data_IF_704025635994
#
_entry.id   IF_704025635994
#
_cell.length_a   1.000
_cell.length_b   1.000
_cell.length_c   1.000
_cell.angle_alpha   90.00
_cell.angle_beta   90.00
_cell.angle_gamma   90.00
#
_symmetry.space_group_name_H-M   'P 1'
#
loop_
_entity.id
_entity.type
_entity.pdbx_description
1 polymer ?
#
# COMPACT_ATOMS: atom_id res chain seq x y z
N UNK A 1 7.32 -33.91 -3.89
CA UNK A 1 6.52 -33.85 -2.53
C UNK A 1 7.08 -32.95 -1.59
N UNK A 2 6.29 -31.61 -1.60
CA UNK A 2 7.20 -30.67 -0.16
C UNK A 2 6.92 -31.51 1.28
N UNK A 3 7.76 -31.50 2.14
CA UNK A 3 7.77 -32.52 3.30
C UNK A 3 6.92 -31.38 4.25
N UNK A 4 5.94 -32.18 4.89
CA UNK A 4 4.59 -32.37 5.63
C UNK A 4 5.45 -30.90 6.65
N UNK A 5 4.76 -30.11 7.31
CA UNK A 5 5.36 -28.69 8.54
C UNK A 5 5.22 -29.43 9.29
N UNK A 6 6.70 -29.51 10.25
CA UNK A 6 7.25 -29.96 11.35
C UNK A 6 5.74 -29.38 12.44
N UNK A 7 4.86 -29.97 13.77
CA UNK A 7 3.68 -29.71 14.31
C UNK A 7 4.16 -28.29 15.40
N UNK A 8 5.73 -28.13 15.54
CA UNK A 8 5.71 -26.75 16.23
C UNK A 8 6.51 -25.34 15.50
N UNK A 9 6.22 -25.53 14.15
CA UNK A 9 6.57 -24.48 13.18
C UNK A 9 5.81 -23.24 13.77
N UNK A 10 6.63 -22.61 13.61
CA UNK A 10 5.96 -21.27 13.68
C UNK A 10 4.60 -20.91 13.02
N UNK A 11 4.41 -21.12 11.87
CA UNK A 11 3.54 -20.59 11.35
C UNK A 11 2.02 -21.74 11.52
N UNK A 12 2.13 -22.64 12.17
CA UNK A 12 1.18 -23.04 12.54
C UNK A 12 0.35 -22.67 14.34
N UNK A 13 0.89 -21.84 15.00
CA UNK A 13 0.69 -21.47 15.80
C UNK A 13 1.42 -19.87 16.20
N UNK A 14 0.71 -19.20 15.23
CA UNK A 14 0.57 -17.38 15.41
C UNK A 14 0.86 -16.82 16.12
N UNK A 15 1.27 -16.20 16.70
CA UNK A 15 1.37 -15.09 17.65
C UNK A 15 -0.09 -14.08 17.68
N UNK A 16 -1.01 -13.95 18.56
CA UNK A 16 -1.54 -12.87 18.50
C UNK A 16 -1.35 -11.77 19.01
N UNK A 17 -1.74 -10.51 18.39
CA UNK A 17 -1.36 -8.83 18.71
C UNK A 17 -2.82 -8.89 19.03
N UNK A 18 -2.99 -8.21 20.28
CA UNK A 18 -4.21 -7.62 21.00
C UNK A 18 -4.36 -6.12 21.18
N UNK A 19 -3.68 -5.43 20.81
CA UNK A 19 -3.57 -3.96 20.91
C UNK A 19 -2.99 -3.33 19.82
N UNK A 20 -2.98 -2.03 19.47
CA UNK A 20 -2.66 -0.80 18.43
C UNK A 20 -0.99 -1.49 18.51
N UNK A 21 -0.99 -1.69 16.84
CA UNK A 21 0.18 -1.50 16.45
C UNK A 21 1.13 -0.30 16.68
N UNK A 22 1.12 0.35 17.53
CA UNK A 22 2.09 1.23 18.23
C UNK A 22 3.22 0.92 19.52
N UNK A 23 4.13 2.04 19.62
CA UNK A 23 5.31 1.92 20.58
C UNK A 23 5.17 0.81 21.19
N UNK A 24 4.33 0.22 22.03
CA UNK A 24 3.92 -0.73 22.50
C UNK A 24 3.13 -1.88 22.02
N UNK A 25 2.89 -2.95 22.28
CA UNK A 25 2.22 -3.92 21.37
C UNK A 25 1.66 -5.49 22.76
N UNK A 26 0.46 -5.95 22.51
CA UNK A 26 0.33 -6.66 23.90
C UNK A 26 0.37 -8.28 22.97
N UNK A 27 1.16 -9.09 23.23
CA UNK A 27 1.45 -10.58 22.15
C UNK A 27 0.90 -11.43 23.61
N UNK A 28 -0.18 -12.14 23.16
CA UNK A 28 -0.17 -13.91 24.15
C UNK A 28 -0.53 -12.93 25.57
N UNK A 29 -1.20 -11.51 25.98
CA UNK A 29 -1.07 -10.93 27.42
C UNK A 29 -0.27 -10.09 27.78
N UNK A 30 1.40 -10.92 27.07
CA UNK A 30 2.87 -9.75 27.29
C UNK A 30 2.62 -8.40 26.42
N UNK A 31 3.28 -7.22 27.26
CA UNK A 31 3.36 -6.10 26.85
C UNK A 31 4.88 -6.39 26.27
N UNK A 32 5.03 -6.07 24.89
CA UNK A 32 6.31 -5.89 24.40
C UNK A 32 6.60 -4.68 23.59
N UNK A 33 7.80 -4.00 24.01
CA UNK A 33 8.35 -3.13 22.91
C UNK A 33 8.16 -3.50 21.33
N UNK A 34 7.53 -3.19 20.83
CA UNK A 34 7.48 -2.95 19.14
C UNK A 34 8.72 -2.56 18.29
N UNK A 35 9.53 -3.58 18.25
CA UNK A 35 10.47 -3.50 16.96
C UNK A 35 10.26 -4.10 15.65
N UNK A 36 8.93 -4.70 15.05
CA UNK A 36 8.50 -5.40 14.04
C UNK A 36 7.86 -4.86 13.15
N UNK A 37 7.40 -3.98 13.52
CA UNK A 37 6.10 -3.25 12.69
C UNK A 37 7.10 -1.97 11.94
N UNK A 38 6.41 -1.82 10.48
CA UNK A 38 7.04 -0.58 10.07
C UNK A 38 6.41 0.50 9.85
N UNK A 39 6.41 0.78 11.41
CA UNK A 39 5.53 2.21 11.99
C UNK A 39 6.74 2.97 12.56
N UNK A 40 7.62 3.15 11.57
CA UNK A 40 8.82 4.24 11.91
C UNK A 40 8.57 5.50 12.24
N UNK A 41 7.81 6.17 11.85
CA UNK A 41 7.18 8.10 12.32
C UNK A 41 5.44 7.76 13.47
N UNK A 42 5.34 6.53 13.79
CA UNK A 42 4.58 6.67 14.62
C UNK A 42 2.83 6.81 14.29
N UNK A 43 2.94 6.69 12.82
CA UNK A 43 1.46 7.11 12.44
C UNK A 43 0.74 6.70 12.37
N UNK A 44 0.62 5.33 12.86
CA UNK A 44 -0.60 4.40 13.21
C UNK A 44 -1.75 5.31 14.42
N UNK A 45 -0.81 5.61 15.04
CA UNK A 45 -1.86 7.20 16.00
C UNK A 45 -1.79 8.32 16.03
N UNK A 46 -1.33 8.55 14.58
CA UNK A 46 -1.68 9.99 14.06
C UNK A 46 -3.05 10.53 13.88
N UNK A 47 -3.64 11.47 14.43
CA UNK A 47 -5.12 11.78 14.40
C UNK A 47 -5.36 12.03 13.70
N UNK A 48 -4.28 13.13 12.60
CA UNK A 48 -4.57 13.51 11.25
C UNK A 48 -4.61 12.49 10.26
N UNK A 49 -4.19 11.40 10.51
CA UNK A 49 -4.29 10.55 9.27
C UNK A 49 -5.35 9.55 9.81
N UNK A 50 -5.72 9.65 11.18
CA UNK A 50 -6.93 8.71 11.72
C UNK A 50 -8.47 9.45 10.93
N UNK A 51 -8.28 10.84 11.25
CA UNK A 51 -9.54 11.45 10.40
C UNK A 51 -9.60 11.77 9.05
N UNK A 52 -8.30 11.80 8.17
CA UNK A 52 -8.25 11.41 6.85
C UNK A 52 -8.87 10.14 6.23
N UNK A 53 -8.36 9.35 6.77
CA UNK A 53 -9.11 7.27 6.66
C UNK A 53 -10.40 7.52 6.94
N UNK A 54 -10.65 7.96 7.78
CA UNK A 54 -12.36 8.49 8.28
C UNK A 54 -13.36 8.91 7.05
N UNK A 55 -13.04 10.10 6.69
CA UNK A 55 -13.00 11.56 5.47
C UNK A 55 -13.76 10.07 4.47
N UNK A 56 -12.02 9.75 3.85
CA UNK A 56 -12.29 8.82 2.98
C UNK A 56 -12.79 7.69 3.12
N UNK A 57 -13.16 7.11 3.93
CA UNK A 57 -14.16 5.98 4.32
C UNK A 57 -15.87 6.43 4.14
N UNK A 58 -16.05 7.17 4.72
CA UNK A 58 -16.75 7.85 4.47
C UNK A 58 -17.55 8.34 3.14
N UNK A 59 -16.72 9.06 2.14
CA UNK A 59 -16.60 9.15 0.90
C UNK A 59 -16.54 7.89 0.01
N UNK A 60 -16.19 7.57 -0.15
CA UNK A 60 -15.97 6.21 -0.97
C UNK A 60 -16.44 4.80 -0.69
N UNK A 61 -16.27 4.52 0.65
CA UNK A 61 -16.41 3.28 1.16
C UNK A 61 -15.60 2.56 1.70
N UNK A 62 -15.44 1.00 1.93
CA UNK A 62 -14.65 0.67 2.53
C UNK A 62 -13.99 -0.05 1.69
N UNK A 63 -13.38 0.13 0.10
CA UNK A 63 -12.56 -0.53 -0.77
C UNK A 63 -13.30 0.41 -2.43
N UNK A 64 -12.06 0.06 -3.07
CA UNK A 64 -12.50 0.29 -4.56
C UNK A 64 -13.29 -0.38 -5.15
N UNK A 65 -13.09 -1.84 -4.52
CA UNK A 65 -13.92 -2.96 -5.57
C UNK A 65 -13.58 -3.33 -6.97
N UNK A 66 -12.51 -2.94 -7.34
CA UNK A 66 -11.59 -3.60 -8.90
C UNK A 66 -10.51 -2.87 -8.78
N UNK A 67 -9.67 -3.34 -9.87
CA UNK A 67 -8.20 -2.77 -10.45
C UNK A 67 -8.09 -1.71 -10.85
N UNK A 68 -7.29 -0.61 -10.27
CA UNK A 68 -6.65 0.57 -10.79
C UNK A 68 -6.89 1.02 -12.08
N UNK A 69 -6.55 -0.17 -13.17
CA UNK A 69 -6.90 -0.17 -14.62
C UNK A 69 -7.47 0.12 -15.35
N UNK A 70 -8.83 -0.40 -14.59
CA UNK A 70 -10.33 -0.38 -14.73
C UNK A 70 -11.33 0.47 -14.25
N UNK A 71 -11.97 0.00 -12.48
CA UNK A 71 -12.35 1.07 -12.14
C UNK A 71 -12.25 1.29 -11.02
N UNK A 72 -10.94 0.78 -10.34
CA UNK A 72 -10.87 0.73 -8.82
C UNK A 72 -9.56 1.75 -8.47
N UNK A 73 -9.87 2.73 -9.68
CA UNK A 73 -8.91 4.25 -9.22
C UNK A 73 -10.16 5.33 -8.65
N UNK A 74 -10.17 5.48 -7.44
CA UNK A 74 -11.23 5.82 -6.55
C UNK A 74 -11.29 7.56 -6.99
N UNK A 75 -12.45 8.28 -7.38
CA UNK A 75 -12.77 9.90 -7.87
C UNK A 75 -12.77 10.11 -8.99
N UNK A 76 -12.59 9.24 -10.03
CA UNK A 76 -13.08 9.72 -11.48
C UNK A 76 -14.48 9.22 -11.79
N UNK A 77 -14.91 10.30 -11.70
CA UNK A 77 -15.72 10.83 -12.84
C UNK A 77 -15.65 10.24 -14.45
N UNK A 78 -16.36 9.22 -15.09
CA UNK A 78 -15.48 9.33 -16.63
C UNK A 78 -14.73 10.47 -17.35
N UNK A 79 -13.46 9.96 -17.21
CA UNK A 79 -12.58 11.35 -17.88
C UNK A 79 -11.64 10.24 -18.66
N UNK A 80 -12.07 10.25 -20.05
CA UNK A 80 -11.44 9.55 -21.07
C UNK A 80 -9.82 9.32 -20.89
N UNK A 81 -8.98 8.71 -20.44
CA UNK A 81 -7.11 8.52 -20.15
C UNK A 81 -6.45 9.85 -21.09
N UNK A 82 -7.12 10.31 -22.32
CA UNK A 82 -6.62 11.34 -23.05
C UNK A 82 -7.10 12.84 -22.41
N UNK A 83 -8.10 13.26 -21.74
CA UNK A 83 -8.57 14.22 -21.41
C UNK A 83 -7.68 14.56 -19.93
N UNK A 84 -7.20 13.91 -19.10
CA UNK A 84 -6.64 13.52 -17.88
C UNK A 84 -5.68 14.77 -17.85
N UNK A 85 -4.99 15.02 -18.68
CA UNK A 85 -3.93 16.11 -18.91
C UNK A 85 -4.23 17.40 -18.78
N UNK A 86 -5.62 17.96 -19.39
CA UNK A 86 -6.37 18.88 -19.50
C UNK A 86 -7.12 19.55 -18.03
N UNK A 87 -7.40 18.98 -16.90
CA UNK A 87 -8.45 19.41 -16.46
C UNK A 87 -7.73 19.33 -14.81
N UNK A 88 -7.26 20.85 -14.64
CA UNK A 88 -7.12 21.20 -13.42
C UNK A 88 -8.60 21.36 -12.57
N UNK A 89 -8.90 20.75 -12.16
CA UNK A 89 -10.26 20.50 -11.73
C UNK A 89 -10.01 20.09 -10.03
N UNK A 90 -10.54 20.63 -9.01
CA UNK A 90 -10.21 20.90 -7.70
C UNK A 90 -11.22 19.05 -7.11
N UNK A 91 -11.10 18.10 -7.86
CA UNK A 91 -11.74 17.16 -7.04
C UNK A 91 -10.23 16.18 -6.97
N UNK A 92 -9.63 16.37 -6.35
CA UNK A 92 -8.03 15.53 -6.22
C UNK A 92 -8.48 13.81 -5.92
N UNK A 93 -8.72 13.28 -6.25
CA UNK A 93 -8.66 11.18 -5.98
C UNK A 93 -7.40 11.56 -5.26
N UNK A 94 -7.78 10.88 -4.24
CA UNK A 94 -6.89 10.81 -2.91
C UNK A 94 -5.71 9.18 -3.97
N UNK A 95 -5.45 8.28 -4.85
CA UNK A 95 -4.77 7.91 -5.21
C UNK A 95 -3.86 8.73 -5.83
N UNK A 96 -4.22 9.77 -6.83
CA UNK A 96 -3.60 10.66 -7.93
C UNK A 96 -3.05 11.88 -7.08
N UNK A 97 -3.73 12.22 -6.15
CA UNK A 97 -3.18 13.50 -5.37
C UNK A 97 -1.99 12.72 -4.80
N UNK A 98 -1.90 11.40 -4.31
CA UNK A 98 -0.81 10.77 -3.26
C UNK A 98 0.53 10.81 -4.48
N UNK A 99 0.23 10.29 -5.73
CA UNK A 99 0.99 9.96 -6.99
C UNK A 99 1.56 11.24 -7.28
N UNK A 100 0.90 12.20 -7.44
CA UNK A 100 1.57 13.53 -7.63
C UNK A 100 2.43 14.27 -6.81
N UNK A 101 1.92 14.17 -5.77
CA UNK A 101 2.61 14.29 -4.60
C UNK A 101 4.43 13.51 -4.46
N UNK A 102 4.24 12.33 -4.48
CA UNK A 102 5.71 11.43 -3.95
C UNK A 102 5.85 11.60 -5.69
N UNK A 103 5.64 11.96 -6.88
CA UNK A 103 6.35 12.39 -7.75
C UNK A 103 6.86 13.68 -8.04
N UNK A 104 6.56 14.68 -7.40
CA UNK A 104 6.98 16.30 -6.86
C UNK A 104 8.06 15.85 -5.50
N UNK A 105 7.96 15.20 -4.98
CA UNK A 105 8.90 14.66 -3.45
C UNK A 105 10.08 14.28 -4.15
N UNK A 106 9.82 13.25 -4.80
CA UNK A 106 10.64 12.76 -5.00
C UNK A 106 11.40 13.08 -6.88
N UNK A 107 11.30 14.03 -7.16
CA UNK A 107 11.94 14.57 -7.78
C UNK A 107 11.99 14.17 -9.79
N UNK A 108 10.87 12.96 -9.78
CA UNK A 108 10.49 12.32 -10.94
C UNK A 108 9.35 12.87 -11.14
N UNK A 109 9.53 12.12 -12.98
CA UNK A 109 8.00 12.46 -13.51
C UNK A 109 6.94 12.03 -13.50
N UNK A 110 6.78 11.06 -12.89
CA UNK A 110 5.61 9.88 -12.49
C UNK A 110 5.98 9.41 -11.24
N UNK A 111 4.90 8.95 -10.29
CA UNK A 111 4.35 7.83 -9.62
C UNK A 111 3.72 6.95 -9.67
N UNK A 112 3.74 5.75 -9.02
CA UNK A 112 2.79 4.46 -9.30
C UNK A 112 2.67 3.89 -8.13
N UNK A 113 1.64 3.95 -7.68
CA UNK A 113 0.83 3.26 -6.24
C UNK A 113 0.29 2.07 -6.23
N UNK A 114 1.30 1.03 -5.66
CA UNK A 114 0.44 0.07 -6.04
C UNK A 114 0.17 -0.63 -4.27
N UNK A 115 -1.24 -1.90 -4.36
CA UNK A 115 -1.65 -1.80 -2.59
C UNK A 115 -0.22 -2.67 -1.74
N UNK A 116 0.73 -3.19 -2.46
CA UNK A 116 1.76 -3.61 -1.52
C UNK A 116 2.88 -4.26 -2.36
N UNK A 117 3.92 -4.12 -1.73
CA UNK A 117 5.48 -4.05 -1.76
C UNK A 117 5.42 -5.43 -2.94
N UNK A 118 5.16 -6.52 -2.63
CA UNK A 118 5.16 -7.93 -3.69
C UNK A 118 4.60 -7.18 -5.50
N UNK A 119 3.55 -6.84 -5.07
CA UNK A 119 2.55 -6.10 -6.15
C UNK A 119 3.79 -5.21 -7.47
N UNK A 120 3.82 -4.67 -6.45
CA UNK A 120 4.87 -3.36 -7.26
C UNK A 120 6.17 -4.00 -7.93
N UNK A 121 6.37 -5.16 -7.27
CA UNK A 121 8.07 -5.47 -7.86
C UNK A 121 7.65 -6.56 -9.08
N UNK A 122 6.60 -7.12 -8.14
CA UNK A 122 6.01 -8.85 -9.36
C UNK A 122 5.41 -7.87 -10.78
N UNK A 123 4.91 -6.77 -11.02
CA UNK A 123 4.61 -5.63 -12.00
C UNK A 123 5.42 -4.93 -12.70
N UNK A 124 6.53 -4.12 -11.79
CA UNK A 124 7.42 -3.30 -12.39
C UNK A 124 8.69 -4.49 -13.09
N UNK A 125 9.16 -5.43 -12.88
CA UNK A 125 9.87 -6.16 -13.32
C UNK A 125 9.76 -6.18 -14.67
N UNK A 126 8.71 -7.44 -15.09
CA UNK A 126 7.98 -7.26 -16.21
C UNK A 126 7.28 -6.32 -17.72
N UNK A 127 7.08 -5.35 -16.92
CA UNK A 127 6.55 -3.89 -17.49
C UNK A 127 8.00 -3.31 -18.44
N UNK A 128 9.04 -3.58 -17.97
CA UNK A 128 10.57 -3.20 -18.17
C UNK A 128 11.41 -4.24 -18.82
N UNK A 129 10.94 -5.65 -18.53
CA UNK A 129 12.32 -6.62 -19.10
C UNK A 129 11.29 -8.06 -19.79
N UNK A 130 11.85 -8.23 -20.61
CA UNK A 130 11.53 -9.75 -21.39
C UNK A 130 11.87 -10.76 -21.43
N UNK A 131 11.95 -11.28 -21.74
CA UNK A 131 11.93 -13.11 -22.34
C UNK A 131 13.49 -12.40 -22.86
N UNK A 132 14.59 -12.94 -22.50
CA UNK A 132 16.01 -12.72 -23.37
C UNK A 132 16.76 -11.46 -22.42
N UNK A 133 16.11 -10.74 -21.76
CA UNK A 133 16.85 -9.58 -21.37
C UNK A 133 17.59 -10.34 -20.01
N UNK A 134 19.09 -9.47 -19.32
CA UNK A 134 19.40 -10.09 -18.79
C UNK A 134 19.12 -8.75 -17.23
N UNK A 135 18.81 -9.68 -16.26
CA UNK A 135 18.37 -8.54 -14.64
C UNK A 135 19.88 -8.87 -13.46
N UNK A 136 20.28 -7.75 -13.26
CA UNK A 136 21.18 -7.36 -12.48
C UNK A 136 20.33 -7.85 -11.54
N UNK A 137 20.64 -8.34 -10.07
CA UNK A 137 19.78 -8.52 -8.53
C UNK A 137 21.47 -8.24 -7.64
N UNK A 138 21.02 -6.96 -7.01
CA UNK A 138 21.96 -6.91 -6.14
C UNK A 138 21.64 -7.63 -4.39
N UNK A 139 22.23 -9.07 -4.20
CA UNK A 139 22.34 -9.50 -2.90
C UNK A 139 22.80 -9.00 -1.75
#
# INVERSE_FOLDING_TARGET
MVPPTPQDHYALNPRVTTSKLGKYITIDGQKCLNLATHNYLGFVENEKCIEAAIKGLRKYGVGSCGPRGFYGTVGMEKINWFQCKLIKRNFLDIHLELESRLAKFMNVQEAVLYSYGFSAISSAIPAYSKAGDVIFVYV
#
